data_IF_245853518874
#
_entry.id   IF_245853518874
#
_cell.length_a   1.000
_cell.length_b   1.000
_cell.length_c   1.000
_cell.angle_alpha   90.00
_cell.angle_beta   90.00
_cell.angle_gamma   90.00
#
_symmetry.space_group_name_H-M   'P 1'
#
loop_
_entity.id
_entity.type
_entity.pdbx_description
1 polymer ?
#
# COMPACT_ATOMS: atom_id res chain seq x y z
N UNK A 1 5.36 23.62 16.72
CA UNK A 1 5.72 24.40 15.44
C UNK A 1 5.79 22.87 14.47
N UNK A 2 5.02 22.46 13.85
CA UNK A 2 4.49 21.83 12.64
C UNK A 2 5.68 22.29 11.40
N UNK A 3 6.84 21.30 11.46
CA UNK A 3 7.94 21.56 10.28
C UNK A 3 7.39 21.14 8.79
N UNK A 4 6.34 22.05 8.23
CA UNK A 4 5.58 21.31 6.78
C UNK A 4 6.98 21.23 5.74
N UNK A 5 8.04 22.03 5.65
CA UNK A 5 8.70 21.89 4.70
C UNK A 5 10.17 21.16 5.17
N UNK A 6 10.70 20.37 4.76
CA UNK A 6 11.79 19.52 4.77
C UNK A 6 12.96 19.01 4.00
N UNK A 7 14.00 19.14 4.08
CA UNK A 7 14.88 19.23 2.89
C UNK A 7 15.02 17.39 2.98
N UNK A 8 15.62 16.54 1.81
CA UNK A 8 16.05 15.56 1.89
C UNK A 8 17.28 15.07 1.20
N UNK A 9 18.22 13.80 1.24
CA UNK A 9 19.32 14.18 1.00
C UNK A 9 19.84 13.78 -1.06
N UNK A 10 18.75 12.66 -1.12
CA UNK A 10 18.57 12.63 -2.74
C UNK A 10 17.68 13.67 -3.22
N UNK A 11 17.42 15.20 -2.63
CA UNK A 11 16.49 15.99 -3.39
C UNK A 11 17.14 17.25 -2.63
N UNK A 12 18.56 17.60 -2.94
CA UNK A 12 18.95 18.69 -1.26
C UNK A 12 18.38 20.05 -2.12
N UNK A 13 18.48 20.31 -3.24
CA UNK A 13 18.01 21.16 -4.53
C UNK A 13 16.85 22.08 -3.55
N UNK A 14 16.20 21.30 -2.92
CA UNK A 14 14.32 21.79 -2.75
C UNK A 14 14.34 21.48 -1.14
N UNK A 15 12.97 21.88 -0.81
CA UNK A 15 12.37 21.59 0.64
C UNK A 15 11.15 21.13 -0.07
N UNK A 16 10.65 19.65 0.38
CA UNK A 16 9.47 18.57 -0.02
C UNK A 16 8.32 19.09 1.27
N UNK A 17 7.12 19.12 0.50
CA UNK A 17 6.02 19.91 1.63
C UNK A 17 5.53 18.11 1.63
N UNK A 18 4.83 17.92 3.16
CA UNK A 18 4.22 17.19 3.28
C UNK A 18 2.84 17.47 2.92
N UNK A 19 2.00 16.56 2.03
CA UNK A 19 0.54 16.42 1.09
C UNK A 19 0.10 15.67 1.46
N UNK A 20 -1.49 15.33 1.33
CA UNK A 20 -2.22 14.39 1.18
C UNK A 20 -2.52 14.12 -0.74
N UNK A 21 -2.62 13.11 -1.11
CA UNK A 21 -2.84 12.70 -2.37
C UNK A 21 -3.90 11.73 -2.54
N UNK A 22 -5.09 12.30 -3.59
CA UNK A 22 -5.88 11.40 -3.63
C UNK A 22 -5.76 10.72 -4.67
N UNK A 23 -4.65 10.59 -5.53
CA UNK A 23 -3.94 9.41 -6.57
C UNK A 23 -3.20 8.60 -6.32
N UNK A 24 -2.84 7.46 -6.74
CA UNK A 24 -1.57 6.86 -6.75
C UNK A 24 -0.64 7.73 -7.77
N UNK A 25 0.47 7.56 -6.58
CA UNK A 25 2.19 8.39 -6.78
C UNK A 25 3.10 7.32 -6.90
N UNK A 26 3.96 7.63 -7.57
CA UNK A 26 5.47 6.96 -7.75
C UNK A 26 6.37 7.69 -6.68
N UNK A 27 6.60 6.90 -5.81
CA UNK A 27 8.02 7.23 -4.91
C UNK A 27 9.42 7.47 -5.63
N UNK A 28 9.83 8.27 -5.80
CA UNK A 28 11.12 8.70 -6.44
C UNK A 28 12.22 7.91 -5.64
N UNK A 29 12.12 8.00 -4.59
CA UNK A 29 13.27 7.02 -3.69
C UNK A 29 12.84 5.50 -4.06
N UNK A 30 11.92 4.46 -3.71
CA UNK A 30 12.07 3.56 -3.68
C UNK A 30 11.57 2.77 -5.04
N UNK A 31 11.22 3.65 -5.86
CA UNK A 31 10.17 3.34 -6.96
C UNK A 31 8.99 2.69 -7.07
N UNK A 32 8.47 2.07 -5.95
CA UNK A 32 7.23 2.15 -5.32
C UNK A 32 6.26 2.89 -5.39
N UNK A 33 4.68 2.22 -5.93
CA UNK A 33 3.72 3.08 -5.97
C UNK A 33 3.16 3.03 -4.36
N UNK A 34 3.07 4.66 -3.71
CA UNK A 34 2.48 5.51 -2.74
C UNK A 34 0.84 5.67 -2.87
N UNK A 35 -0.14 6.16 -2.05
CA UNK A 35 -1.03 6.04 -1.43
C UNK A 35 -1.05 7.44 -0.83
N UNK A 36 -2.22 8.47 -0.80
CA UNK A 36 -2.41 9.18 0.70
C UNK A 36 -1.37 10.47 1.06
N UNK A 37 -0.68 10.31 1.99
CA UNK A 37 0.37 11.27 2.20
C UNK A 37 1.37 10.89 2.05
N UNK A 38 2.23 11.68 1.10
CA UNK A 38 3.53 11.75 0.85
C UNK A 38 4.43 13.53 1.11
N UNK A 39 5.92 13.38 0.84
CA UNK A 39 6.46 14.67 0.49
C UNK A 39 6.38 14.70 -0.52
N UNK A 40 6.41 16.06 -1.13
CA UNK A 40 6.55 16.23 -2.50
C UNK A 40 6.86 17.57 -2.57
N UNK A 41 8.02 17.91 -3.38
CA UNK A 41 8.39 19.04 -4.26
C UNK A 41 8.01 19.31 -5.51
N UNK A 42 6.87 20.27 -5.73
CA UNK A 42 5.36 20.29 -6.45
C UNK A 42 6.99 21.18 -8.05
N UNK A 43 7.86 22.08 -7.68
CA UNK A 43 8.73 22.39 -8.71
C UNK A 43 9.29 21.00 -9.79
N UNK A 44 9.55 20.25 -9.55
CA UNK A 44 10.60 19.25 -9.32
C UNK A 44 9.80 17.56 -9.96
N UNK A 45 8.31 17.86 -9.65
CA UNK A 45 7.89 16.77 -9.31
C UNK A 45 7.95 15.55 -8.81
N UNK A 46 8.75 15.83 -7.93
CA UNK A 46 9.22 14.70 -7.07
C UNK A 46 8.75 14.17 -5.68
N UNK A 47 8.08 12.86 -5.43
CA UNK A 47 7.91 12.54 -4.56
C UNK A 47 8.43 11.51 -3.57
N UNK A 48 8.16 11.13 -2.38
CA UNK A 48 8.26 10.31 -1.57
C UNK A 48 7.83 9.59 -0.53
N UNK A 49 7.78 8.97 -0.42
CA UNK A 49 6.84 8.27 1.18
C UNK A 49 7.46 8.92 2.38
N UNK A 50 6.74 8.81 3.40
CA UNK A 50 6.78 9.05 4.67
C UNK A 50 8.37 8.03 5.02
N UNK A 51 8.04 7.27 4.64
CA UNK A 51 9.16 6.08 5.18
C UNK A 51 10.36 6.29 4.32
N UNK A 52 10.42 6.83 3.26
CA UNK A 52 11.37 7.08 2.46
C UNK A 52 11.95 8.18 2.91
N UNK A 53 11.12 9.06 3.05
CA UNK A 53 11.96 10.94 3.82
C UNK A 53 12.39 10.52 5.14
N UNK A 54 12.22 9.29 5.96
CA UNK A 54 12.54 9.32 7.08
C UNK A 54 13.64 8.38 7.21
N UNK A 55 13.70 7.49 6.34
CA UNK A 55 14.82 6.07 6.34
C UNK A 55 16.24 5.96 6.89
N UNK A 56 16.28 5.54 7.78
CA UNK A 56 17.88 5.09 8.62
C UNK A 56 18.43 4.31 7.84
N UNK A 57 19.81 5.21 8.57
CA UNK A 57 21.55 3.77 8.11
C UNK A 57 20.59 2.26 8.27
N UNK A 58 19.84 2.36 8.82
CA UNK A 58 20.01 0.50 9.62
C UNK A 58 18.67 0.43 10.52
N UNK A 59 18.29 -0.74 9.99
CA UNK A 59 16.78 -1.26 10.72
C UNK A 59 16.61 -2.55 11.29
N UNK A 60 15.53 -2.98 11.71
CA UNK A 60 15.40 -4.68 12.14
C UNK A 60 13.92 -4.63 11.92
N UNK A 61 13.63 -5.54 11.85
CA UNK A 61 11.92 -6.32 11.91
C UNK A 61 11.89 -7.15 12.51
N UNK A 62 10.76 -7.32 13.15
CA UNK A 62 9.98 -8.18 14.22
C UNK A 62 9.97 -9.66 14.18
N UNK A 63 9.81 -9.95 12.15
CA UNK A 63 10.20 -11.17 11.45
C UNK A 63 11.21 -11.79 11.36
N UNK A 64 12.67 -11.16 11.87
CA UNK A 64 13.82 -11.28 11.04
C UNK A 64 14.49 -10.73 12.01
N UNK A 65 14.27 -11.41 13.41
CA UNK A 65 15.25 -11.10 14.69
C UNK A 65 16.92 -11.38 14.72
N UNK A 66 17.49 -12.01 13.34
CA UNK A 66 18.77 -12.25 13.06
C UNK A 66 19.33 -11.13 12.28
N UNK A 67 18.21 -10.65 11.98
CA UNK A 67 18.43 -9.58 10.13
C UNK A 67 18.62 -8.49 10.96
N UNK A 68 20.00 -7.93 10.76
CA UNK A 68 19.99 -6.12 10.56
C UNK A 68 20.11 -6.33 8.76
N UNK A 69 19.12 -5.00 8.72
CA UNK A 69 19.10 -4.30 7.54
C UNK A 69 19.78 -3.26 7.28
N UNK A 70 20.89 -2.79 6.38
CA UNK A 70 21.45 -1.57 6.01
C UNK A 70 20.65 -1.00 5.05
N UNK A 71 20.41 0.39 5.49
CA UNK A 71 19.96 1.23 3.82
C UNK A 71 21.00 1.21 2.87
N UNK A 72 19.95 1.34 1.88
CA UNK A 72 21.38 1.74 0.26
C UNK A 72 20.13 2.67 -0.27
N UNK A 73 20.69 3.49 -1.45
CA UNK A 73 19.78 4.34 -2.33
C UNK A 73 19.45 3.42 -3.23
N UNK A 74 20.36 1.92 -3.83
CA UNK A 74 20.02 1.16 -4.79
C UNK A 74 20.45 -0.09 -4.33
N UNK A 75 19.65 -0.75 -4.85
CA UNK A 75 19.55 -2.51 -4.82
C UNK A 75 21.41 -3.24 -5.07
N UNK A 76 21.47 -3.54 -4.20
CA UNK A 76 23.28 -3.64 -4.21
C UNK A 76 23.49 -5.10 -5.18
N UNK A 77 23.99 -4.98 -6.65
CA UNK A 77 24.55 -5.96 -6.87
C UNK A 77 23.48 -6.12 -8.51
N UNK A 78 23.93 -6.88 -9.41
CA UNK A 78 23.02 -6.70 -10.45
C UNK A 78 22.05 -7.38 -10.93
N UNK A 79 21.37 -8.19 -9.51
CA UNK A 79 20.53 -8.80 -9.82
C UNK A 79 19.38 -8.54 -9.78
N UNK A 80 18.07 -9.09 -10.36
CA UNK A 80 16.73 -8.50 -9.88
C UNK A 80 16.42 -9.04 -8.57
N UNK A 81 15.76 -7.78 -7.90
CA UNK A 81 15.49 -7.83 -6.39
C UNK A 81 13.69 -7.64 -6.61
N UNK A 82 13.98 -8.23 -5.26
CA UNK A 82 12.00 -8.52 -4.98
C UNK A 82 11.83 -7.81 -3.50
N UNK A 83 11.35 -7.10 -2.96
CA UNK A 83 10.75 -7.04 -1.11
C UNK A 83 9.82 -8.01 -0.99
N UNK A 84 10.59 -9.02 -0.01
CA UNK A 84 9.89 -9.88 0.79
C UNK A 84 8.94 -9.61 1.76
N UNK A 85 8.51 -8.24 1.86
CA UNK A 85 7.29 -7.94 1.94
C UNK A 85 6.32 -8.06 1.14
N UNK A 86 5.95 -7.61 0.13
CA UNK A 86 4.93 -7.00 -0.26
C UNK A 86 5.11 -8.08 -2.35
N UNK A 87 6.51 -8.53 -2.18
CA UNK A 87 6.95 -9.35 -3.56
C UNK A 87 7.33 -8.40 -4.73
N UNK A 88 7.05 -7.10 -4.60
CA UNK A 88 7.66 -6.36 -5.52
C UNK A 88 8.76 -6.26 -5.86
N UNK A 89 9.03 -5.50 -6.99
CA UNK A 89 10.56 -4.98 -7.86
C UNK A 89 11.05 -4.01 -6.74
N UNK A 90 11.89 -4.13 -6.14
CA UNK A 90 13.21 -3.52 -5.59
C UNK A 90 14.26 -2.32 -6.53
N UNK A 91 13.92 -1.21 -6.80
CA UNK A 91 14.52 -0.47 -8.38
C UNK A 91 15.12 0.87 -7.49
N UNK A 92 15.08 1.13 -6.30
CA UNK A 92 15.44 2.21 -5.63
C UNK A 92 15.86 1.92 -3.98
N UNK A 93 15.82 3.29 -3.42
CA UNK A 93 15.50 2.97 -2.15
C UNK A 93 15.23 1.45 -1.61
N UNK A 94 16.03 0.90 -0.35
CA UNK A 94 15.83 -0.88 0.02
C UNK A 94 16.63 -0.45 1.46
N UNK A 95 16.04 -1.56 2.13
CA UNK A 95 16.74 -2.14 3.00
C UNK A 95 16.93 -2.94 2.95
N UNK A 96 18.36 -3.86 3.03
CA UNK A 96 19.25 -5.08 2.46
C UNK A 96 19.55 -5.53 3.69
N UNK A 97 19.36 -6.89 3.51
CA UNK A 97 19.85 -7.37 4.68
C UNK A 97 21.17 -8.65 3.86
N UNK A 98 22.59 -8.00 3.97
CA UNK A 98 23.80 -9.08 3.42
C UNK A 98 23.55 -10.40 3.69
N UNK A 99 23.50 -10.63 5.05
CA UNK A 99 23.60 -12.35 5.78
C UNK A 99 22.33 -12.96 5.39
N UNK A 100 21.29 -12.67 4.80
CA UNK A 100 19.95 -13.61 4.63
C UNK A 100 19.57 -13.68 2.87
N UNK A 101 20.55 -12.45 2.71
CA UNK A 101 19.96 -12.21 1.34
C UNK A 101 18.80 -11.36 1.42
N UNK A 102 17.64 -10.42 1.92
CA UNK A 102 16.59 -10.17 2.21
C UNK A 102 16.80 -8.65 1.85
N UNK A 103 15.16 -8.54 1.34
CA UNK A 103 15.40 -6.99 0.45
C UNK A 103 13.76 -6.69 1.01
N UNK A 104 13.67 -5.17 2.12
CA UNK A 104 12.50 -4.62 1.87
C UNK A 104 12.40 -3.04 1.30
N UNK A 105 11.10 -2.97 0.87
CA UNK A 105 11.28 -1.26 1.00
C UNK A 105 11.01 -0.74 2.46
N UNK A 106 11.64 0.88 2.65
CA UNK A 106 11.33 1.55 3.22
C UNK A 106 10.18 1.46 3.92
N UNK A 107 9.01 2.08 2.73
CA UNK A 107 7.35 1.62 3.47
C UNK A 107 6.79 0.39 4.08
N UNK A 108 7.12 -1.18 3.10
CA UNK A 108 7.04 -2.61 3.63
C UNK A 108 7.88 -2.58 5.39
N UNK A 109 8.91 -2.16 5.07
CA UNK A 109 9.38 -2.41 6.84
C UNK A 109 8.71 -1.87 7.60
N UNK A 110 7.97 -0.61 7.67
CA UNK A 110 7.36 0.28 9.00
C UNK A 110 5.60 0.21 8.53
N UNK A 111 5.36 -1.45 8.23
CA UNK A 111 3.77 -1.73 8.21
C UNK A 111 3.88 -2.11 9.70
N UNK A 112 2.39 -1.89 10.39
CA UNK A 112 2.22 -1.90 11.78
C UNK A 112 1.74 -3.01 11.50
N UNK A 113 2.30 -4.24 12.64
CA UNK A 113 2.67 -5.57 13.21
C UNK A 113 1.41 -5.46 13.43
N UNK A 114 0.23 -4.66 13.55
CA UNK A 114 -1.48 -5.02 13.97
C UNK A 114 -2.16 -3.80 13.69
N UNK A 115 -2.76 -3.87 13.14
CA UNK A 115 -4.16 -2.94 12.84
C UNK A 115 -5.52 -3.44 13.52
N UNK A 116 -6.23 -2.49 14.30
CA UNK A 116 -7.86 -3.13 15.09
C UNK A 116 -8.51 -1.56 15.07
N UNK A 117 -10.04 -1.92 14.71
CA UNK A 117 -10.48 -1.16 14.79
C UNK A 117 -12.21 -1.57 14.75
N UNK A 118 -13.41 -1.20 15.15
CA UNK A 118 -14.54 -2.10 15.56
C UNK A 118 -14.67 -3.15 16.09
N UNK A 119 -13.60 -3.15 16.77
CA UNK A 119 -13.48 -5.14 17.27
C UNK A 119 -12.86 -5.97 16.50
N UNK A 120 -12.62 -5.61 15.26
CA UNK A 120 -11.56 -6.51 14.32
C UNK A 120 -9.84 -5.93 14.46
N UNK A 121 -9.17 -6.83 14.72
CA UNK A 121 -7.94 -7.15 15.21
C UNK A 121 -7.18 -7.92 13.58
N UNK A 122 -6.05 -6.91 12.99
CA UNK A 122 -5.66 -7.99 12.27
C UNK A 122 -4.11 -7.80 12.54
N UNK A 123 -3.46 -9.31 12.12
CA UNK A 123 -2.05 -9.39 12.45
C UNK A 123 -1.09 -9.45 11.36
N UNK A 124 0.09 -8.69 11.07
CA UNK A 124 0.58 -9.21 10.41
C UNK A 124 1.10 -9.99 9.92
N UNK A 125 1.80 -10.67 9.41
CA UNK A 125 2.79 -12.27 9.07
C UNK A 125 3.04 -12.35 8.11
N UNK A 126 4.25 -12.90 8.34
CA UNK A 126 5.62 -13.39 7.25
C UNK A 126 4.92 -14.54 6.48
N UNK A 127 4.38 -15.53 6.72
CA UNK A 127 4.15 -16.51 6.26
C UNK A 127 2.86 -16.82 6.46
N UNK A 128 1.97 -17.35 5.63
CA UNK A 128 0.44 -17.90 5.64
C UNK A 128 0.14 -19.25 4.94
N UNK A 129 -0.32 -20.35 5.84
CA UNK A 129 -0.76 -21.29 4.92
C UNK A 129 -2.12 -21.35 4.51
N UNK A 130 -2.87 -20.16 4.65
CA UNK A 130 -4.28 -19.63 4.24
C UNK A 130 -4.67 -18.98 2.88
N UNK A 131 -5.29 -19.04 1.84
CA UNK A 131 -5.48 -18.48 0.99
C UNK A 131 -5.99 -16.88 0.92
N UNK A 132 -5.41 -16.31 0.28
CA UNK A 132 -5.59 -15.01 0.25
C UNK A 132 -7.20 -14.10 0.32
N UNK A 133 -8.19 -14.01 0.40
CA UNK A 133 -9.50 -13.36 -0.32
C UNK A 133 -9.28 -12.41 -1.09
N UNK A 134 -8.93 -12.40 -1.70
CA UNK A 134 -8.63 -10.97 -3.07
C UNK A 134 -8.25 -11.86 -4.42
N UNK A 135 -6.78 -12.49 -4.00
CA UNK A 135 -6.45 -13.41 -5.30
C UNK A 135 -6.60 -14.95 -5.64
N UNK A 136 -7.12 -15.70 -4.43
CA UNK A 136 -7.08 -16.86 -4.12
C UNK A 136 -6.73 -17.58 -4.02
N UNK A 137 -5.30 -17.21 -3.87
CA UNK A 137 -3.99 -17.91 -4.08
C UNK A 137 -2.83 -17.87 -2.32
N UNK A 138 -1.74 -18.58 -2.34
CA UNK A 138 -1.20 -18.87 -1.06
C UNK A 138 0.14 -17.57 -1.30
N UNK A 139 0.38 -18.08 -2.50
CA UNK A 139 1.73 -17.40 -3.22
C UNK A 139 1.67 -16.74 -3.82
N UNK A 140 2.52 -15.53 -3.83
CA UNK A 140 2.25 -14.06 -5.24
C UNK A 140 2.59 -14.62 -6.56
N UNK A 141 4.12 -15.97 -6.30
CA UNK A 141 4.12 -16.04 -7.62
C UNK A 141 5.97 -17.33 -7.39
N UNK A 142 5.67 -18.17 -7.94
CA UNK A 142 7.11 -19.00 -7.67
C UNK A 142 7.61 -18.95 -6.43
N UNK A 143 6.84 -19.66 -5.32
CA UNK A 143 7.40 -19.60 -3.81
C UNK A 143 7.76 -18.94 -3.02
N UNK A 144 7.29 -17.38 -3.77
CA UNK A 144 7.44 -16.08 -2.79
C UNK A 144 5.77 -16.04 -1.80
N UNK A 145 5.53 -16.12 -0.75
CA UNK A 145 4.29 -15.78 -0.32
C UNK A 145 3.83 -13.87 0.33
N UNK A 146 4.66 -13.50 0.46
CA UNK A 146 5.11 -12.23 1.01
C UNK A 146 4.21 -11.72 2.42
N UNK A 147 4.03 -10.91 2.73
CA UNK A 147 3.19 -10.94 4.11
C UNK A 147 1.91 -10.44 4.31
N UNK A 148 1.12 -10.98 4.47
CA UNK A 148 0.12 -10.79 4.94
C UNK A 148 -0.58 -10.23 6.14
N UNK A 149 -1.84 -9.64 6.55
CA UNK A 149 -2.81 -8.96 7.22
C UNK A 149 -3.47 -10.63 7.51
N UNK A 150 -4.05 -10.55 8.69
CA UNK A 150 -4.65 -12.08 9.26
C UNK A 150 -5.52 -11.70 10.60
N UNK A 151 -6.86 -11.66 10.27
CA UNK A 151 -7.52 -11.43 11.24
C UNK A 151 -7.44 -12.38 12.12
N UNK A 152 -7.80 -12.01 13.31
CA UNK A 152 -7.63 -12.75 14.90
C UNK A 152 -8.72 -14.13 15.05
N UNK A 153 -9.78 -13.97 13.61
CA UNK A 153 -10.83 -15.49 13.74
C UNK A 153 -10.19 -16.17 12.25
N UNK A 154 -8.93 -15.71 11.81
CA UNK A 154 -8.64 -16.79 11.06
C UNK A 154 -9.11 -16.86 9.76
N UNK A 155 -10.13 -15.78 9.50
CA UNK A 155 -11.01 -15.80 8.76
C UNK A 155 -10.10 -15.36 7.32
N UNK A 156 -9.91 -13.80 7.17
CA UNK A 156 -9.75 -12.98 6.38
C UNK A 156 -8.29 -12.62 6.48
N UNK A 157 -7.79 -13.53 4.98
CA UNK A 157 -6.50 -12.97 5.11
C UNK A 157 -6.10 -12.41 3.40
N UNK A 158 -5.32 -11.23 3.63
CA UNK A 158 -4.68 -10.46 2.45
C UNK A 158 -3.25 -9.82 2.41
N UNK A 159 -2.81 -10.68 1.15
CA UNK A 159 -1.65 -9.91 1.11
C UNK A 159 -1.45 -8.28 1.02
N UNK A 160 -0.33 -8.21 1.49
CA UNK A 160 0.00 -6.66 1.37
C UNK A 160 -0.04 -6.25 -0.16
N UNK A 161 0.51 -7.14 -0.96
CA UNK A 161 0.74 -6.89 -2.20
C UNK A 161 -1.06 -6.79 -3.33
N UNK A 162 -1.40 -7.68 -2.80
CA UNK A 162 -3.47 -7.54 -2.70
C UNK A 162 -3.62 -6.26 -2.59
N UNK A 163 -4.13 -6.03 -1.40
CA UNK A 163 -4.82 -4.60 -0.90
C UNK A 163 -3.34 -3.18 -1.50
N UNK A 164 -2.71 -3.11 -2.05
CA UNK A 164 -1.85 -2.17 -2.65
C UNK A 164 -2.71 -2.40 -4.33
N UNK A 165 -2.40 -3.73 -4.82
CA UNK A 165 -3.35 -3.59 -5.97
C UNK A 165 -4.84 -3.54 -6.11
N UNK A 166 -5.45 -3.45 -4.98
CA UNK A 166 -7.42 -3.10 -4.70
C UNK A 166 -6.86 -1.52 -5.03
N UNK A 167 -6.07 -0.75 -4.29
CA UNK A 167 -6.32 0.77 -4.64
C UNK A 167 -5.77 1.19 -5.60
N UNK A 168 -5.16 0.81 -6.58
CA UNK A 168 -4.33 0.69 -7.83
C UNK A 168 -5.28 0.46 -8.90
N UNK A 169 -6.38 -0.74 -8.82
CA UNK A 169 -7.00 -0.60 -9.76
C UNK A 169 -8.73 -0.14 -9.59
N UNK A 170 -8.93 -0.26 -8.15
CA UNK A 170 -9.66 1.04 -7.97
C UNK A 170 -10.44 3.09 -8.51
N UNK A 171 -8.16 2.83 -7.98
CA UNK A 171 -8.01 4.23 -9.19
C UNK A 171 -8.12 4.33 -10.77
N UNK A 172 -7.79 3.20 -11.12
CA UNK A 172 -8.07 3.07 -12.53
C UNK A 172 -9.11 3.01 -13.18
N UNK A 173 -10.45 2.42 -11.99
CA UNK A 173 -11.77 2.76 -12.90
C UNK A 173 -12.14 3.49 -12.64
N UNK A 174 -11.98 4.92 -11.60
CA UNK A 174 -12.49 5.87 -11.34
C UNK A 174 -12.22 6.81 -12.15
N UNK A 175 -10.49 6.70 -12.78
CA UNK A 175 -10.38 7.67 -13.53
C UNK A 175 -10.45 7.04 -15.74
N UNK A 176 -10.52 6.27 -15.86
CA UNK A 176 -10.63 5.66 -17.16
C UNK A 176 -11.72 4.92 -17.44
N UNK A 177 -12.49 4.58 -16.33
CA UNK A 177 -13.94 3.87 -16.74
C UNK A 177 -15.25 4.57 -16.74
N UNK A 178 -15.14 6.01 -16.53
CA UNK A 178 -16.40 7.07 -16.93
C UNK A 178 -16.77 7.39 -17.78
N UNK A 179 -17.81 7.38 -18.42
CA UNK A 179 -18.33 7.46 -19.72
C UNK A 179 -18.08 9.00 -20.32
N UNK A 180 -17.34 8.07 -21.36
CA UNK A 180 -16.50 9.07 -22.28
C UNK A 180 -17.16 10.16 -22.86
N UNK A 181 -16.30 11.73 -22.38
CA UNK A 181 -16.81 13.32 -22.63
C UNK A 181 -15.29 13.13 -22.75
N UNK A 182 -14.45 13.23 -23.64
CA UNK A 182 -13.00 13.59 -23.88
C UNK A 182 -13.36 14.79 -23.78
N UNK A 183 -12.78 15.96 -23.25
CA UNK A 183 -12.46 17.09 -23.37
C UNK A 183 -11.01 17.35 -22.26
N UNK A 184 -9.94 17.54 -23.39
CA UNK A 184 -8.41 17.47 -23.44
C UNK A 184 -8.48 18.64 -22.36
N UNK A 185 -8.02 19.18 -21.26
CA UNK A 185 -7.39 19.89 -20.08
C UNK A 185 -5.96 19.32 -19.64
N UNK A 186 -5.36 20.16 -19.91
CA UNK A 186 -4.00 20.20 -19.68
C UNK A 186 -3.95 21.06 -18.04
N UNK A 187 -2.99 20.65 -17.64
CA UNK A 187 -2.32 21.07 -16.58
C UNK A 187 -3.60 21.95 -15.62
N UNK A 188 -4.03 21.69 -14.32
CA UNK A 188 -4.63 22.14 -13.39
C UNK A 188 -5.59 21.02 -12.48
N UNK A 189 -4.77 21.23 -11.22
CA UNK A 189 -6.05 20.83 -10.13
C UNK A 189 -7.42 20.97 -10.36
N UNK A 190 -8.39 20.02 -10.80
CA UNK A 190 -9.44 19.85 -10.48
C UNK A 190 -10.63 18.83 -9.52
N UNK A 191 -11.04 19.65 -8.64
CA UNK A 191 -11.79 18.40 -7.22
C UNK A 191 -12.81 18.13 -8.19
N UNK A 192 -13.28 16.84 -8.29
CA UNK A 192 -14.57 15.92 -8.75
C UNK A 192 -15.39 15.24 -7.80
N UNK A 193 -16.21 15.92 -7.54
CA UNK A 193 -17.78 14.99 -7.07
C UNK A 193 -18.05 14.27 -7.92
N UNK A 194 -18.65 12.97 -7.55
CA UNK A 194 -19.37 12.30 -8.05
C UNK A 194 -18.91 10.20 -8.01
N UNK A 195 -19.74 9.86 -7.56
CA UNK A 195 -20.01 8.53 -7.80
C UNK A 195 -19.83 7.50 -9.12
N UNK A 196 -19.35 6.54 -9.93
CA UNK A 196 -20.16 5.93 -10.32
C UNK A 196 -20.37 4.27 -10.09
N UNK A 197 -21.20 3.66 -9.64
CA UNK A 197 -21.43 1.68 -9.54
C UNK A 197 -20.80 1.09 -10.72
N UNK A 198 -20.44 0.07 -9.84
CA UNK A 198 -19.90 -0.89 -10.95
C UNK A 198 -19.86 -2.54 -9.81
N UNK A 199 -21.12 -3.77 -10.60
CA UNK A 199 -21.32 -4.69 -10.19
C UNK A 199 -20.01 -6.06 -10.60
N UNK A 200 -20.16 -6.51 -9.54
CA UNK A 200 -19.67 -7.44 -9.18
C UNK A 200 -20.47 -8.67 -9.75
N UNK A 201 -20.31 -10.09 -10.23
CA UNK A 201 -21.28 -10.75 -10.80
C UNK A 201 -21.33 -12.42 -9.66
N UNK A 202 -22.16 -12.40 -8.91
CA UNK A 202 -21.80 -13.52 -7.97
C UNK A 202 -22.05 -15.03 -8.12
N UNK A 203 -21.60 -15.93 -8.18
CA UNK A 203 -21.27 -17.31 -8.08
C UNK A 203 -23.18 -17.48 -7.28
N UNK A 204 -23.41 -18.18 -7.83
CA UNK A 204 -25.00 -18.52 -7.53
C UNK A 204 -24.95 -19.48 -6.00
N UNK A 205 -25.47 -19.03 -5.25
CA UNK A 205 -25.55 -20.12 -3.65
C UNK A 205 -26.46 -19.27 -2.47
N UNK A 206 -27.91 -19.60 -2.37
CA UNK A 206 -28.05 -19.09 -1.42
C UNK A 206 -27.83 -18.84 0.04
N UNK A 207 -28.16 -17.34 0.83
CA UNK A 207 -28.22 -17.54 2.42
C UNK A 207 -28.04 -15.92 2.37
N UNK A 208 -28.99 -15.56 1.98
CA UNK A 208 -28.54 -13.82 1.96
C UNK A 208 -28.31 -13.05 3.28
N UNK A 209 -28.87 -13.34 4.80
CA UNK A 209 -28.40 -12.43 5.75
C UNK A 209 -27.09 -12.95 6.33
N UNK A 210 -26.43 -14.06 6.13
CA UNK A 210 -25.42 -14.17 6.68
C UNK A 210 -24.27 -14.19 5.15
N UNK A 211 -24.19 -14.24 4.16
CA UNK A 211 -23.07 -13.86 3.25
C UNK A 211 -23.37 -12.04 3.11
N UNK A 212 -24.04 -11.45 3.51
CA UNK A 212 -24.33 -9.80 3.79
C UNK A 212 -23.17 -9.27 4.46
N UNK A 213 -24.04 -9.85 5.65
CA UNK A 213 -22.75 -9.79 6.94
C UNK A 213 -21.43 -9.75 7.09
N UNK A 214 -21.29 -11.39 6.12
CA UNK A 214 -19.31 -11.59 5.80
C UNK A 214 -19.00 -10.66 5.25
N UNK A 215 -19.95 -10.12 3.95
CA UNK A 215 -19.48 -9.15 2.94
C UNK A 215 -19.35 -7.65 3.74
N UNK A 216 -19.59 -7.20 4.50
CA UNK A 216 -20.08 -5.88 5.39
C UNK A 216 -18.15 -6.37 6.03
N UNK A 217 -18.25 -7.46 6.72
CA UNK A 217 -16.60 -7.46 7.26
C UNK A 217 -15.27 -7.39 6.60
N UNK A 218 -15.84 -8.00 5.44
CA UNK A 218 -14.43 -8.19 4.12
C UNK A 218 -14.39 -6.29 3.89
N UNK A 219 -15.27 -5.69 3.64
CA UNK A 219 -15.31 -3.99 3.35
C UNK A 219 -14.97 -3.74 4.40
N UNK A 220 -14.84 -3.68 5.74
CA UNK A 220 -14.19 -3.29 7.24
C UNK A 220 -12.73 -3.74 6.94
N UNK A 221 -12.14 -4.72 7.12
CA UNK A 221 -11.42 -5.58 6.94
C UNK A 221 -10.43 -4.64 5.99
N UNK A 222 -10.65 -4.39 4.30
CA UNK A 222 -10.04 -4.10 3.28
C UNK A 222 -9.66 -2.64 4.08
N UNK A 223 -10.59 -1.77 4.37
CA UNK A 223 -10.72 -0.38 4.78
C UNK A 223 -9.53 -0.34 5.91
N UNK A 224 -9.66 -1.19 6.82
CA UNK A 224 -8.98 -0.77 7.77
C UNK A 224 -7.29 -0.77 7.87
N UNK A 225 -6.76 -1.98 6.77
CA UNK A 225 -5.31 -2.06 6.16
C UNK A 225 -5.07 -0.75 5.26
N UNK A 226 -6.66 -0.48 4.52
CA UNK A 226 -6.03 0.83 3.60
C UNK A 226 -5.72 2.01 4.33
N UNK A 227 -6.38 2.32 5.15
CA UNK A 227 -6.09 3.44 5.93
C UNK A 227 -4.96 3.56 6.92
N UNK A 228 -4.38 2.08 7.15
CA UNK A 228 -3.34 2.18 7.60
C UNK A 228 -2.10 2.78 6.32
N UNK A 229 -2.29 1.79 5.39
CA UNK A 229 -0.93 2.00 4.20
C UNK A 229 -1.12 3.46 3.77
N UNK A 230 -2.65 4.39 3.66
CA UNK A 230 -2.06 5.85 3.19
C UNK A 230 -2.02 6.88 4.56
N UNK A 231 -1.32 6.21 5.67
CA UNK A 231 -1.11 7.31 6.91
C UNK A 231 -1.90 8.12 7.34
N UNK A 232 -3.36 7.80 7.33
CA UNK A 232 -4.38 8.60 7.50
C UNK A 232 -5.72 8.25 7.61
N UNK A 233 -6.14 7.86 8.54
CA UNK A 233 -7.13 7.09 9.00
C UNK A 233 -8.30 8.50 8.86
N UNK A 234 -8.58 9.05 8.51
CA UNK A 234 -9.98 10.29 8.48
C UNK A 234 -9.64 10.51 7.15
N UNK A 235 -9.18 10.91 6.09
CA UNK A 235 -9.14 11.02 5.11
C UNK A 235 -10.03 10.92 3.78
N UNK A 236 -10.32 9.18 3.67
CA UNK A 236 -10.42 8.80 2.40
C UNK A 236 -11.60 7.64 3.47
N UNK A 237 -11.85 7.51 3.99
CA UNK A 237 -12.83 6.42 5.01
C UNK A 237 -14.18 6.54 4.28
N UNK A 238 -14.36 7.90 3.65
CA UNK A 238 -16.29 8.04 3.54
C UNK A 238 -16.14 7.51 1.70
N UNK A 239 -15.17 7.92 1.07
CA UNK A 239 -15.01 6.85 -0.17
C UNK A 239 -15.23 5.47 -0.32
N UNK A 240 -14.40 5.19 0.13
CA UNK A 240 -13.92 3.36 0.61
C UNK A 240 -15.22 2.52 0.56
N UNK A 241 -16.34 3.30 1.39
CA UNK A 241 -17.25 2.80 1.98
C UNK A 241 -18.24 1.85 0.82
N UNK A 242 -17.97 3.04 -0.05
CA UNK A 242 -19.22 2.55 -1.34
C UNK A 242 -18.61 1.02 -1.86
N UNK A 243 -17.50 1.10 -2.68
CA UNK A 243 -17.15 0.10 -3.88
C UNK A 243 -16.92 -0.75 -3.27
N UNK A 244 -17.08 -1.77 -1.98
CA UNK A 244 -16.81 -3.15 -1.90
C UNK A 244 -18.34 -3.31 -2.30
N UNK A 245 -19.26 -3.11 -2.46
CA UNK A 245 -20.92 -3.46 -3.33
C UNK A 245 -20.36 -3.83 -4.76
#
# INVERSE_FOLDING_TARGET
MIYTKLGHYSHPEHKLKLIHSHTPYKCDGCMDIGFGLRYRCKPCNFDLHKDCMFATSSANHAFYKDSVFKFHDSPPGERDRFCDACGGDVKGFVYHCEAHNRDLHPCCRNLPCRIEGDGVVLNLKEKVTSKCYWCGKRELWEGVTGWSYVSTCKTYHFHVSCVKDILVKRWEKEYFNGDGNYSSVSGGALEIDRNPDLELVPYQGGGGGRFVKYLKMVKFVVKLIVSTLLGDPTAIVASIIEAII
#
